data_IF_340986294762
#
_entry.id   IF_340986294762
#
_cell.length_a   1.000
_cell.length_b   1.000
_cell.length_c   1.000
_cell.angle_alpha   90.00
_cell.angle_beta   90.00
_cell.angle_gamma   90.00
#
_symmetry.space_group_name_H-M   'P 1'
#
loop_
_entity.id
_entity.type
_entity.pdbx_description
1 polymer ?
#
# COMPACT_ATOMS: atom_id res chain seq x y z
N UNK A 1 -66.17 -8.42 8.92
CA UNK A 1 -65.37 -7.67 10.18
C UNK A 1 -64.27 -8.78 10.63
N UNK A 2 -63.07 -7.97 9.75
CA UNK A 2 -61.77 -8.53 10.37
C UNK A 2 -60.20 -7.53 9.76
N UNK A 3 -61.05 -6.49 9.22
CA UNK A 3 -59.90 -5.71 8.95
C UNK A 3 -59.47 -4.55 9.70
N UNK A 4 -59.56 -4.54 10.81
CA UNK A 4 -59.44 -3.30 12.23
C UNK A 4 -58.85 -3.32 13.12
N UNK A 5 -58.30 -5.02 13.06
CA UNK A 5 -56.73 -5.47 14.23
C UNK A 5 -56.07 -5.08 13.91
N UNK A 6 -55.36 -5.21 12.30
CA UNK A 6 -53.62 -5.31 11.88
C UNK A 6 -52.94 -3.68 12.03
N UNK A 7 -54.23 -3.03 12.04
CA UNK A 7 -54.03 -1.37 11.53
C UNK A 7 -52.96 -0.69 13.27
N UNK A 8 -53.48 -1.06 14.09
CA UNK A 8 -53.10 -0.73 15.72
C UNK A 8 -51.86 -1.09 15.75
N UNK A 9 -51.62 -2.68 15.54
CA UNK A 9 -50.35 -3.03 15.55
C UNK A 9 -49.33 -2.69 15.17
N UNK A 10 -49.27 -2.02 14.13
CA UNK A 10 -48.64 -1.33 13.06
C UNK A 10 -47.93 0.01 13.40
N UNK A 11 -49.17 0.45 14.49
CA UNK A 11 -48.94 2.05 14.62
C UNK A 11 -48.27 2.30 16.09
N UNK A 12 -48.04 0.73 16.77
CA UNK A 12 -47.96 0.92 18.10
C UNK A 12 -46.31 0.68 17.88
N UNK A 13 -45.73 -0.51 16.87
CA UNK A 13 -44.33 -0.78 16.64
C UNK A 13 -43.66 0.54 15.99
N UNK A 14 -44.33 1.08 15.13
CA UNK A 14 -43.62 2.54 14.80
C UNK A 14 -43.67 3.60 15.82
N UNK A 15 -44.27 4.24 16.49
CA UNK A 15 -43.89 4.58 17.83
C UNK A 15 -42.58 4.01 18.81
N UNK A 16 -42.88 3.36 19.21
CA UNK A 16 -41.84 2.48 19.76
C UNK A 16 -40.08 2.83 19.17
N UNK A 17 -40.73 2.37 17.63
CA UNK A 17 -38.89 2.66 16.93
C UNK A 17 -38.93 4.27 17.05
N UNK A 18 -39.62 5.25 17.15
CA UNK A 18 -39.04 6.33 16.69
C UNK A 18 -38.41 6.89 18.07
N UNK A 19 -39.16 6.10 19.34
CA UNK A 19 -38.65 6.89 20.97
C UNK A 19 -37.49 6.33 20.97
N UNK A 20 -36.97 4.88 20.06
CA UNK A 20 -35.32 4.52 20.77
C UNK A 20 -34.87 5.18 19.49
N UNK A 21 -35.09 6.04 18.88
CA UNK A 21 -34.37 6.69 17.88
C UNK A 21 -34.16 8.05 18.49
N UNK A 22 -35.10 8.78 19.37
CA UNK A 22 -34.96 9.82 20.32
C UNK A 22 -33.83 9.89 21.45
N UNK A 23 -34.06 8.66 21.80
CA UNK A 23 -32.95 8.51 23.06
C UNK A 23 -31.34 8.63 23.11
N UNK A 24 -30.97 8.19 21.20
CA UNK A 24 -29.80 7.76 21.26
C UNK A 24 -29.27 9.32 20.20
N UNK A 25 -30.41 10.70 20.27
CA UNK A 25 -29.71 11.82 19.51
C UNK A 25 -29.66 12.55 20.46
N UNK A 26 -29.38 12.25 21.98
CA UNK A 26 -29.25 13.07 23.15
C UNK A 26 -27.57 12.79 23.55
N UNK A 27 -26.82 13.13 23.12
CA UNK A 27 -25.31 13.60 23.71
C UNK A 27 -24.75 12.79 23.30
N UNK A 28 -24.51 12.56 22.39
CA UNK A 28 -22.65 12.38 21.47
C UNK A 28 -22.11 13.93 21.59
N UNK A 29 -22.04 14.34 22.72
CA UNK A 29 -20.53 15.40 22.46
C UNK A 29 -19.52 14.62 21.53
N UNK A 30 -19.22 14.98 20.56
CA UNK A 30 -17.92 14.17 19.62
C UNK A 30 -16.44 14.57 20.95
N UNK A 31 -16.02 13.35 21.16
CA UNK A 31 -14.67 13.44 21.99
C UNK A 31 -13.97 14.02 20.42
N UNK A 32 -13.65 15.19 20.81
CA UNK A 32 -12.91 15.81 19.65
C UNK A 32 -11.87 14.60 19.39
N UNK A 33 -11.00 14.15 18.34
CA UNK A 33 -10.36 13.16 18.25
C UNK A 33 -8.78 14.12 18.70
N UNK A 34 -8.31 13.48 20.06
CA UNK A 34 -7.38 14.16 20.69
C UNK A 34 -6.35 14.41 19.50
N UNK A 35 -6.02 15.81 18.73
CA UNK A 35 -5.14 16.01 18.34
C UNK A 35 -3.67 15.26 18.72
N UNK A 36 -3.30 14.52 18.21
CA UNK A 36 -2.02 13.19 18.87
C UNK A 36 -0.83 14.31 18.12
N UNK A 37 -0.75 15.42 18.87
CA UNK A 37 0.59 16.05 18.83
C UNK A 37 2.00 15.29 18.65
N UNK A 38 2.01 15.45 17.04
CA UNK A 38 3.99 14.24 16.52
C UNK A 38 4.72 15.21 17.14
N UNK A 39 5.66 14.87 17.77
CA UNK A 39 7.05 15.30 18.02
C UNK A 39 7.41 16.20 17.06
N UNK A 40 7.94 17.46 17.94
CA UNK A 40 8.95 18.25 16.82
C UNK A 40 10.13 17.66 16.22
N UNK A 41 9.86 16.43 15.15
CA UNK A 41 10.96 15.24 14.88
C UNK A 41 12.10 16.41 14.25
N UNK A 42 13.27 17.39 14.60
CA UNK A 42 14.59 17.75 13.83
C UNK A 42 15.22 16.76 12.92
N UNK A 43 14.82 16.89 11.80
CA UNK A 43 15.76 15.99 10.23
C UNK A 43 16.91 16.48 10.34
N UNK A 44 18.03 16.08 9.90
CA UNK A 44 19.18 16.41 9.43
C UNK A 44 19.20 16.01 7.64
N UNK A 45 19.47 16.35 6.62
CA UNK A 45 19.64 16.60 5.58
C UNK A 45 20.86 14.71 5.42
N UNK A 46 20.16 14.01 4.68
CA UNK A 46 20.18 12.51 4.61
C UNK A 46 21.85 12.68 3.27
N UNK A 47 22.61 12.26 4.64
CA UNK A 47 24.06 12.22 3.70
C UNK A 47 24.13 11.06 2.29
N UNK A 48 24.99 11.37 1.61
CA UNK A 48 24.91 10.72 -0.07
C UNK A 48 25.63 9.49 0.89
N UNK A 49 25.48 8.48 -0.17
CA UNK A 49 26.14 6.82 0.23
C UNK A 49 25.11 5.69 -0.40
N UNK A 50 25.29 4.54 -0.36
CA UNK A 50 24.27 3.31 -0.27
C UNK A 50 23.51 3.17 1.02
N UNK A 51 22.54 3.00 0.55
CA UNK A 51 21.56 2.77 2.08
C UNK A 51 20.48 1.25 1.24
N UNK A 52 20.67 -0.05 2.33
CA UNK A 52 19.36 -0.81 1.84
C UNK A 52 18.38 -0.81 2.72
N UNK A 53 17.07 -1.37 2.38
CA UNK A 53 16.05 -1.20 2.94
C UNK A 53 15.92 -2.02 4.50
N UNK A 54 15.65 -1.78 4.94
CA UNK A 54 15.13 -2.43 6.04
C UNK A 54 13.66 -3.13 6.59
N UNK A 55 14.03 -4.63 6.15
CA UNK A 55 12.69 -5.38 6.11
C UNK A 55 11.59 -5.46 7.16
N UNK A 56 12.42 -5.28 8.51
CA UNK A 56 12.12 -5.64 9.35
C UNK A 56 11.19 -4.04 10.04
N UNK A 57 11.19 -2.92 9.08
CA UNK A 57 10.29 -1.80 9.81
C UNK A 57 9.67 -0.83 8.34
N UNK A 58 10.19 -1.94 6.99
CA UNK A 58 9.21 -1.23 5.64
C UNK A 58 8.01 -2.40 5.38
N UNK A 59 7.48 -1.72 4.76
CA UNK A 59 6.05 -2.54 3.86
C UNK A 59 6.03 -2.05 2.76
N UNK A 60 5.68 -3.26 2.05
CA UNK A 60 5.32 -3.31 0.00
C UNK A 60 4.32 -3.80 0.41
N UNK A 61 3.24 -3.04 0.36
CA UNK A 61 1.82 -3.61 0.24
C UNK A 61 1.36 -3.43 -1.05
N UNK A 62 -0.05 -3.57 -0.84
CA UNK A 62 -0.67 -4.06 -2.30
C UNK A 62 -2.45 -3.85 -1.63
N UNK A 63 -3.44 -3.44 -2.40
CA UNK A 63 -4.96 -3.27 -2.65
C UNK A 63 -5.02 -3.40 -3.63
N UNK A 64 -6.19 -4.36 -3.95
CA UNK A 64 -7.00 -5.02 -4.49
C UNK A 64 -8.38 -4.92 -4.77
N UNK A 65 -9.60 -4.42 -5.43
CA UNK A 65 -10.41 -4.49 -4.97
C UNK A 65 -11.36 -5.86 -5.23
N UNK A 66 -12.33 -6.61 -4.55
CA UNK A 66 -12.64 -7.43 -4.60
C UNK A 66 -14.31 -7.44 -4.57
N UNK A 67 -14.84 -8.35 -5.55
CA UNK A 67 -16.65 -7.95 -6.28
C UNK A 67 -16.76 -6.34 -6.35
N UNK A 68 -15.90 -5.53 -6.34
CA UNK A 68 -16.04 -4.05 -6.45
C UNK A 68 -16.99 -3.66 -5.32
N UNK A 69 -16.72 -4.50 -4.44
CA UNK A 69 -17.15 -3.90 -2.81
C UNK A 69 -16.51 -3.58 -2.06
N UNK A 70 -15.50 -4.79 -1.73
CA UNK A 70 -14.29 -4.30 -0.34
C UNK A 70 -13.05 -4.36 -1.06
N UNK A 71 -12.04 -3.99 -0.40
CA UNK A 71 -10.60 -4.02 -0.58
C UNK A 71 -10.23 -5.31 0.23
N UNK A 72 -9.13 -6.19 -0.72
CA UNK A 72 -8.02 -7.37 0.00
C UNK A 72 -6.87 -6.62 -0.14
N UNK A 73 -6.12 -6.20 1.10
CA UNK A 73 -5.03 -5.58 0.95
C UNK A 73 -4.14 -7.11 1.03
N UNK A 74 -2.77 -6.97 1.17
CA UNK A 74 -1.81 -7.93 1.12
C UNK A 74 -0.30 -7.59 1.50
N UNK A 75 0.87 -7.73 1.49
CA UNK A 75 1.80 -7.52 1.14
C UNK A 75 3.22 -8.61 1.24
N UNK A 76 4.03 -8.09 0.65
CA UNK A 76 5.42 -8.99 0.29
C UNK A 76 6.74 -8.81 1.61
N UNK A 77 6.51 -10.21 2.22
CA UNK A 77 7.25 -10.37 3.26
C UNK A 77 9.15 -10.15 3.23
N UNK A 78 9.18 -10.57 2.00
CA UNK A 78 11.01 -10.64 1.98
C UNK A 78 11.01 -10.14 0.81
N UNK A 79 12.16 -9.11 0.65
CA UNK A 79 12.52 -8.14 -0.17
C UNK A 79 13.75 -7.55 0.14
N UNK A 80 14.34 -6.93 -0.88
CA UNK A 80 15.73 -6.22 -0.81
C UNK A 80 15.45 -5.11 -1.52
N UNK A 81 16.06 -4.32 -1.24
CA UNK A 81 16.01 -2.57 -1.99
C UNK A 81 17.49 -2.25 -1.77
N UNK A 82 18.14 -1.26 -2.58
CA UNK A 82 19.70 -0.73 -2.27
C UNK A 82 18.75 0.95 -3.03
N UNK A 83 19.78 1.77 -2.21
CA UNK A 83 19.56 3.05 -2.68
C UNK A 83 20.73 3.62 -3.01
N UNK A 84 21.49 4.17 -4.33
CA UNK A 84 22.31 5.11 -3.62
C UNK A 84 22.12 6.63 -3.82
N UNK A 85 22.14 6.65 -3.12
CA UNK A 85 22.01 8.54 -2.31
C UNK A 85 22.90 9.87 -2.82
N UNK A 86 22.77 10.70 -4.18
CA UNK A 86 23.69 11.77 -4.00
C UNK A 86 22.83 12.80 -3.21
N UNK A 87 23.25 13.55 -2.35
CA UNK A 87 23.13 14.73 -0.98
C UNK A 87 23.09 15.83 -2.04
N UNK A 88 23.72 16.27 -2.84
CA UNK A 88 23.76 17.25 -3.95
C UNK A 88 22.80 17.24 -5.11
N UNK A 89 22.55 16.24 -5.37
CA UNK A 89 21.29 16.16 -6.14
C UNK A 89 20.70 15.10 -5.94
N UNK A 90 19.20 14.72 -5.74
CA UNK A 90 18.49 13.52 -5.96
C UNK A 90 18.36 13.03 -6.88
N UNK A 91 17.84 13.80 -7.85
CA UNK A 91 17.47 13.54 -9.44
C UNK A 91 19.07 12.33 -10.08
N UNK A 92 20.08 12.24 -9.37
CA UNK A 92 21.43 11.74 -9.65
C UNK A 92 21.22 10.39 -8.66
N UNK A 93 20.19 10.22 -7.93
CA UNK A 93 20.06 8.89 -6.74
C UNK A 93 19.77 7.41 -7.95
N UNK A 94 20.01 6.49 -7.52
CA UNK A 94 19.50 5.01 -7.94
C UNK A 94 19.00 4.29 -7.34
N UNK A 95 17.78 3.50 -7.68
CA UNK A 95 16.91 2.81 -6.90
C UNK A 95 16.77 1.34 -7.35
N UNK A 96 17.24 0.41 -6.80
CA UNK A 96 17.19 -1.23 -7.16
C UNK A 96 16.14 -1.67 -6.28
N UNK A 97 15.49 -2.47 -6.28
CA UNK A 97 14.32 -3.32 -5.55
C UNK A 97 13.94 -4.68 -6.37
N UNK A 98 14.28 -5.76 -5.15
CA UNK A 98 13.44 -7.40 -5.84
C UNK A 98 12.72 -7.38 -4.04
N UNK A 99 11.13 -8.24 -4.64
CA UNK A 99 10.65 -9.31 -3.99
C UNK A 99 10.66 -10.39 -4.00
N UNK A 100 10.29 -11.18 -3.54
CA UNK A 100 10.35 -12.79 -3.47
C UNK A 100 8.79 -13.28 -3.77
N UNK A 101 7.71 -13.75 -4.84
CA UNK A 101 6.65 -13.63 -4.64
C UNK A 101 6.46 -14.89 -4.08
N UNK A 102 6.73 -15.76 -2.97
CA UNK A 102 6.74 -16.98 -2.44
C UNK A 102 6.25 -16.26 -0.84
N UNK A 103 6.57 -15.07 -0.78
CA UNK A 103 6.61 -14.34 0.41
C UNK A 103 5.42 -13.53 0.75
N UNK A 104 4.55 -13.59 -0.23
CA UNK A 104 3.03 -12.76 -0.34
C UNK A 104 2.27 -13.13 0.44
N UNK A 105 1.51 -12.24 1.34
CA UNK A 105 0.67 -12.63 2.26
C UNK A 105 -0.55 -11.48 2.61
N UNK A 106 -1.40 -12.16 2.47
CA UNK A 106 -2.73 -11.76 2.28
C UNK A 106 -3.84 -11.79 3.50
N UNK A 107 -3.08 -12.87 4.47
CA UNK A 107 -3.69 -13.02 5.85
C UNK A 107 -4.52 -14.31 5.48
N UNK A 108 -4.93 -14.40 4.86
CA UNK A 108 -5.75 -16.03 4.12
C UNK A 108 -4.77 -16.96 3.49
N UNK A 109 -4.31 -18.07 3.94
CA UNK A 109 -3.02 -18.72 3.18
C UNK A 109 -3.75 -19.58 2.35
N UNK A 110 -4.87 -20.01 2.30
CA UNK A 110 -5.31 -20.53 1.32
C UNK A 110 -5.54 -19.24 -0.20
N UNK A 111 -5.32 -18.43 0.24
CA UNK A 111 -5.30 -17.40 -1.54
C UNK A 111 -3.84 -16.95 -1.24
N UNK A 112 -3.24 -16.94 -0.70
CA UNK A 112 -1.66 -17.08 -0.62
C UNK A 112 -0.97 -17.77 -1.53
N UNK A 113 -1.77 -19.18 -1.09
CA UNK A 113 -1.22 -20.68 -2.15
C UNK A 113 -1.64 -20.12 -3.19
N UNK A 114 -2.69 -19.91 -3.56
CA UNK A 114 -3.90 -19.73 -5.03
C UNK A 114 -2.55 -18.35 -5.48
N UNK A 115 -2.47 -17.46 -5.26
CA UNK A 115 -1.66 -16.47 -6.04
C UNK A 115 -0.25 -16.99 -6.32
N UNK A 116 0.37 -17.59 -5.77
CA UNK A 116 2.20 -18.19 -5.86
C UNK A 116 1.45 -18.82 -7.43
N UNK A 117 0.28 -19.58 -7.97
CA UNK A 117 0.19 -20.64 -8.73
C UNK A 117 0.24 -20.16 -10.19
N UNK A 118 -0.07 -20.78 -11.52
CA UNK A 118 -0.02 -20.42 -12.38
C UNK A 118 -0.99 -18.90 -13.02
N UNK A 119 -1.70 -19.38 -12.41
CA UNK A 119 -2.96 -18.35 -12.36
C UNK A 119 -2.79 -16.99 -12.38
N UNK A 120 -2.16 -16.64 -11.24
CA UNK A 120 -1.32 -15.40 -10.83
C UNK A 120 -0.17 -14.85 -11.29
N UNK A 121 0.48 -15.23 -10.14
CA UNK A 121 2.31 -14.70 -10.52
C UNK A 121 3.33 -15.85 -10.68
N UNK A 122 2.92 -17.38 -10.35
CA UNK A 122 3.56 -18.08 -11.56
C UNK A 122 5.01 -18.13 -10.74
N UNK A 123 5.07 -18.12 -9.09
CA UNK A 123 5.99 -18.13 -8.31
C UNK A 123 7.12 -19.23 -8.77
N UNK A 124 6.73 -20.33 -9.08
CA UNK A 124 7.79 -21.60 -9.49
C UNK A 124 8.67 -21.00 -10.57
N UNK A 125 7.99 -20.19 -12.00
CA UNK A 125 8.63 -19.99 -13.27
C UNK A 125 9.34 -18.61 -13.05
N UNK A 126 8.63 -17.52 -11.78
CA UNK A 126 9.18 -15.85 -11.95
C UNK A 126 9.17 -16.26 -10.32
N UNK A 127 10.11 -16.18 -9.92
CA UNK A 127 10.34 -16.06 -7.90
C UNK A 127 9.88 -14.98 -7.57
N UNK A 128 10.58 -13.61 -8.51
CA UNK A 128 10.92 -12.65 -8.26
C UNK A 128 10.40 -11.11 -8.82
N UNK A 129 9.96 -10.11 -8.60
CA UNK A 129 9.40 -8.79 -8.80
C UNK A 129 10.66 -7.97 -8.85
N UNK A 130 10.77 -7.44 -9.46
CA UNK A 130 11.86 -6.57 -9.50
C UNK A 130 11.53 -4.90 -10.15
N UNK A 131 12.01 -3.78 -9.76
CA UNK A 131 11.88 -2.73 -9.90
C UNK A 131 13.31 -1.87 -10.61
N UNK A 132 13.55 -1.17 -11.10
CA UNK A 132 14.79 -0.58 -11.60
C UNK A 132 14.85 0.60 -11.82
N UNK A 133 14.76 1.80 -11.20
CA UNK A 133 14.92 3.19 -11.15
C UNK A 133 15.91 3.94 -12.91
N UNK A 134 15.02 4.74 -13.80
CA UNK A 134 15.92 5.15 -14.99
C UNK A 134 16.11 6.58 -14.67
N UNK A 135 15.00 7.35 -14.08
CA UNK A 135 15.27 8.60 -13.86
C UNK A 135 14.59 9.59 -12.23
N UNK A 136 14.55 10.47 -11.84
CA UNK A 136 14.41 10.88 -10.54
C UNK A 136 13.84 11.98 -11.22
N UNK A 137 12.75 12.82 -11.31
CA UNK A 137 12.66 14.50 -11.52
C UNK A 137 12.03 14.87 -9.70
N UNK A 138 12.29 15.92 -10.08
CA UNK A 138 11.78 16.94 -8.54
C UNK A 138 10.55 17.89 -9.21
N UNK A 139 9.84 17.86 -8.04
CA UNK A 139 8.38 18.35 -8.70
C UNK A 139 7.75 19.74 -7.88
N UNK A 140 8.78 19.94 -6.80
CA UNK A 140 8.82 20.89 -5.60
C UNK A 140 9.49 20.38 -4.32
N UNK A 141 9.59 21.67 -3.16
CA UNK A 141 10.00 21.32 -2.39
C UNK A 141 9.50 20.17 -1.39
N UNK A 142 10.35 19.10 -1.50
CA UNK A 142 10.27 17.70 -0.77
C UNK A 142 9.51 16.74 -1.86
N UNK A 143 9.09 17.20 -2.72
CA UNK A 143 8.47 15.92 -3.95
C UNK A 143 9.05 15.84 -4.99
N UNK A 144 9.37 14.61 -5.52
CA UNK A 144 9.57 13.65 -6.58
C UNK A 144 9.00 12.82 -7.07
N UNK A 145 9.02 12.52 -8.31
CA UNK A 145 8.66 11.68 -9.37
C UNK A 145 9.93 10.56 -9.67
N UNK A 146 9.67 9.39 -9.43
CA UNK A 146 10.64 8.34 -9.62
C UNK A 146 9.59 7.21 -10.72
N UNK A 147 10.83 7.59 -12.16
CA UNK A 147 10.58 6.95 -13.54
C UNK A 147 11.75 5.26 -12.85
N UNK A 148 10.70 4.21 -13.83
CA UNK A 148 11.93 3.31 -13.51
C UNK A 148 11.03 1.91 -14.05
N UNK A 149 11.65 0.48 -14.59
CA UNK A 149 10.88 -0.71 -15.36
C UNK A 149 10.42 -1.61 -14.14
N UNK A 150 9.45 -1.79 -13.85
CA UNK A 150 8.71 -2.89 -12.81
C UNK A 150 8.53 -3.95 -13.99
N UNK A 151 9.22 -5.44 -13.65
CA UNK A 151 9.36 -6.26 -13.86
C UNK A 151 8.33 -7.46 -13.43
N UNK A 152 7.84 -7.65 -13.43
CA UNK A 152 6.36 -9.28 -12.72
C UNK A 152 6.10 -9.99 -13.84
N UNK A 153 6.37 -11.30 -13.59
CA UNK A 153 6.67 -12.48 -14.64
C UNK A 153 8.15 -11.99 -15.53
N UNK A 154 7.31 -12.30 -16.82
CA UNK A 154 8.12 -12.41 -17.85
C UNK A 154 8.12 -10.77 -18.68
N UNK A 155 7.28 -10.06 -18.06
CA UNK A 155 6.73 -8.86 -18.06
C UNK A 155 7.65 -7.47 -17.68
N UNK A 156 8.26 -6.87 -18.65
CA UNK A 156 8.56 -5.72 -17.86
C UNK A 156 8.13 -3.98 -18.67
N UNK A 157 7.50 -3.25 -18.11
CA UNK A 157 6.94 -1.74 -18.36
C UNK A 157 7.89 -0.94 -17.65
N UNK A 158 7.77 0.68 -18.39
CA UNK A 158 7.67 1.45 -17.33
C UNK A 158 7.08 2.19 -16.78
N UNK A 159 7.45 2.34 -16.04
CA UNK A 159 6.29 3.27 -14.73
C UNK A 159 6.89 4.44 -14.03
N UNK A 160 5.77 5.40 -13.10
CA UNK A 160 6.20 6.15 -12.89
C UNK A 160 5.52 6.72 -11.69
N UNK A 161 6.06 7.05 -10.21
CA UNK A 161 5.26 7.81 -9.37
C UNK A 161 5.50 8.45 -8.52
N UNK A 162 4.69 9.71 -7.79
CA UNK A 162 5.21 10.69 -6.74
C UNK A 162 5.83 9.23 -5.34
N UNK A 163 6.56 10.25 -4.79
CA UNK A 163 7.31 10.00 -3.89
C UNK A 163 7.76 10.79 -3.12
N UNK A 164 8.19 10.73 -1.44
CA UNK A 164 8.65 12.16 -0.66
C UNK A 164 9.41 10.71 0.02
N UNK A 165 10.36 11.67 0.80
CA UNK A 165 11.31 10.78 1.56
C UNK A 165 11.40 12.07 3.05
N UNK A 166 11.37 11.61 3.98
CA UNK A 166 11.94 12.26 5.67
C UNK A 166 13.07 12.83 5.63
N UNK A 167 13.78 13.53 6.29
CA UNK A 167 15.44 13.83 6.45
C UNK A 167 15.88 12.70 7.19
N UNK A 168 16.81 12.65 7.19
CA UNK A 168 17.88 11.62 7.94
C UNK A 168 17.82 11.89 9.68
N UNK A 169 17.92 10.62 10.47
CA UNK A 169 18.08 10.42 11.97
C UNK A 169 19.38 9.32 12.06
N UNK A 170 19.81 9.56 13.22
CA UNK A 170 20.98 9.06 13.46
C UNK A 170 19.70 8.00 14.67
N UNK A 171 20.00 6.75 14.24
CA UNK A 171 19.55 5.63 14.83
C UNK A 171 20.35 5.35 16.55
N UNK A 172 19.40 4.36 17.47
CA UNK A 172 20.58 3.63 18.61
C UNK A 172 21.75 3.51 18.44
N UNK A 173 21.95 2.92 17.16
CA UNK A 173 23.13 2.00 17.41
C UNK A 173 23.97 2.08 16.26
N UNK A 174 24.40 3.63 16.35
CA UNK A 174 25.27 4.36 15.58
C UNK A 174 25.01 4.57 13.77
N UNK A 175 23.97 4.29 13.27
CA UNK A 175 23.34 3.65 11.68
C UNK A 175 22.81 5.63 11.30
N UNK A 176 22.24 5.54 10.24
CA UNK A 176 21.80 6.55 9.66
C UNK A 176 20.31 6.36 9.26
N UNK A 177 19.45 6.70 8.99
CA UNK A 177 18.54 6.11 8.46
C UNK A 177 17.32 7.10 8.19
N UNK A 178 16.31 7.04 7.12
CA UNK A 178 15.37 7.93 6.67
C UNK A 178 14.28 7.10 6.13
N UNK A 179 13.33 7.95 6.24
CA UNK A 179 11.46 6.75 5.78
C UNK A 179 11.19 7.74 4.39
N UNK A 180 10.35 6.69 3.57
CA UNK A 180 10.23 6.81 2.39
C UNK A 180 9.00 6.51 1.97
N UNK A 181 8.01 7.20 1.54
CA UNK A 181 6.43 6.92 1.20
C UNK A 181 5.99 7.26 -0.30
N UNK A 182 5.84 6.00 -1.43
CA UNK A 182 5.27 6.05 -2.42
C UNK A 182 3.97 5.10 -2.24
N UNK A 183 3.08 6.09 -3.19
CA UNK A 183 1.65 5.09 -3.40
C UNK A 183 1.16 5.20 -5.20
N UNK A 184 1.31 4.33 -5.72
CA UNK A 184 1.03 3.85 -7.10
C UNK A 184 -0.34 3.25 -7.74
N UNK A 185 -0.79 3.01 -8.57
CA UNK A 185 -1.83 2.30 -8.81
C UNK A 185 -1.07 1.34 -10.88
N UNK A 186 -1.25 0.00 -10.49
CA UNK A 186 -0.71 -0.89 -11.35
C UNK A 186 -1.88 -1.78 -12.14
N UNK A 187 -2.03 -1.85 -13.37
CA UNK A 187 -3.08 -2.94 -13.78
C UNK A 187 -1.94 -4.17 -13.88
N UNK A 188 -2.85 -4.91 -13.00
CA UNK A 188 -2.21 -6.15 -13.39
C UNK A 188 -1.97 -7.76 -14.57
N UNK A 189 -2.86 -6.85 -15.55
CA UNK A 189 -3.34 -7.72 -16.64
C UNK A 189 -2.28 -7.10 -17.68
N UNK A 190 -1.43 -5.92 -17.59
CA UNK A 190 -0.36 -5.12 -17.48
C UNK A 190 0.77 -6.63 -18.01
N UNK A 191 0.90 -7.15 -16.59
CA UNK A 191 1.58 -7.97 -16.41
C UNK A 191 1.08 -9.76 -16.71
N UNK A 192 0.37 -9.93 -17.77
CA UNK A 192 -0.05 -11.46 -17.54
C UNK A 192 -1.15 -11.94 -17.08
N UNK A 193 -1.33 -11.40 -15.63
CA UNK A 193 -2.18 -11.59 -14.31
C UNK A 193 -3.68 -11.43 -14.68
N UNK A 194 -4.21 -12.60 -15.47
CA UNK A 194 -5.18 -12.16 -16.14
C UNK A 194 -6.62 -13.27 -15.09
N UNK A 195 -5.73 -14.03 -13.85
CA UNK A 195 -7.56 -14.84 -13.65
C UNK A 195 -8.42 -13.48 -12.93
N UNK A 196 -9.35 -14.27 -13.39
CA UNK A 196 -10.79 -13.34 -12.75
C UNK A 196 -12.13 -13.51 -13.82
N UNK A 197 -12.91 -13.15 -13.32
CA UNK A 197 -14.38 -12.93 -14.41
C UNK A 197 -15.30 -11.94 -13.94
N UNK A 198 -15.26 -11.20 -15.12
CA UNK A 198 -16.30 -9.95 -15.39
C UNK A 198 -17.65 -10.39 -14.53
N UNK A 199 -17.98 -9.42 -13.68
CA UNK A 199 -19.46 -8.94 -12.92
C UNK A 199 -20.42 -8.34 -13.71
N UNK A 200 -21.81 -9.23 -14.02
CA UNK A 200 -22.85 -9.02 -14.74
C UNK A 200 -23.61 -7.88 -14.13
N UNK A 201 -22.81 -7.29 -13.38
CA UNK A 201 -23.31 -5.68 -13.11
C UNK A 201 -21.76 -4.71 -13.35
N UNK A 202 -21.18 -5.09 -13.83
CA UNK A 202 -20.25 -4.68 -14.56
C UNK A 202 -19.01 -5.01 -13.47
N UNK A 203 -17.60 -4.65 -13.91
CA UNK A 203 -16.33 -4.85 -13.32
C UNK A 203 -15.99 -6.36 -13.34
N UNK A 204 -15.59 -6.78 -12.31
CA UNK A 204 -15.13 -7.70 -12.01
C UNK A 204 -14.26 -8.37 -10.64
N UNK A 205 -14.41 -9.72 -10.86
CA UNK A 205 -14.17 -10.03 -9.22
C UNK A 205 -13.10 -10.13 -8.84
N UNK A 206 -11.80 -10.00 -8.95
CA UNK A 206 -10.29 -9.49 -8.80
C UNK A 206 -10.98 -8.55 -9.72
N UNK A 207 -10.80 -7.32 -8.85
CA UNK A 207 -10.14 -5.82 -9.97
C UNK A 207 -8.89 -5.81 -10.84
N UNK A 208 -8.86 -5.34 -11.58
CA UNK A 208 -7.28 -5.05 -12.51
C UNK A 208 -6.58 -3.99 -11.81
N UNK A 209 -7.01 -2.91 -11.96
CA UNK A 209 -6.16 -2.02 -10.54
C UNK A 209 -5.86 -2.26 -9.54
N UNK A 210 -4.49 -2.47 -9.33
CA UNK A 210 -3.87 -2.80 -7.83
C UNK A 210 -3.28 -1.60 -7.51
N UNK A 211 -3.38 -1.19 -6.30
CA UNK A 211 -2.89 -0.14 -5.96
C UNK A 211 -1.81 -0.40 -4.63
N UNK A 212 -0.44 0.08 -4.97
CA UNK A 212 0.75 -0.20 -4.24
C UNK A 212 1.05 0.56 -3.36
N UNK A 213 1.17 0.43 -2.12
CA UNK A 213 1.60 1.43 -1.06
C UNK A 213 2.80 0.51 -0.41
N UNK A 214 3.78 1.89 -0.54
CA UNK A 214 5.40 1.77 0.17
C UNK A 214 5.83 2.46 1.50
N UNK A 215 5.70 2.02 2.60
CA UNK A 215 6.36 2.48 3.21
C UNK A 215 7.66 2.17 4.03
N UNK A 216 8.90 2.46 3.21
CA UNK A 216 10.00 2.23 3.54
C UNK A 216 11.05 2.99 4.58
N UNK A 217 11.94 2.67 4.69
CA UNK A 217 12.78 2.74 6.19
C UNK A 217 14.12 2.47 5.21
N UNK A 218 15.24 2.82 5.08
CA UNK A 218 16.39 2.92 4.68
C UNK A 218 17.46 3.32 5.88
N UNK A 219 18.51 1.79 5.42
CA UNK A 219 19.56 2.25 6.05
C UNK A 219 20.67 2.49 5.88
N UNK A 220 21.90 3.75 6.26
CA UNK A 220 22.90 3.75 5.63
C UNK A 220 23.86 2.18 5.93
N UNK A 221 24.44 2.17 4.51
CA UNK A 221 25.76 0.75 4.09
C UNK A 221 26.61 1.13 5.53
N UNK A 222 27.27 0.35 6.22
CA UNK A 222 28.31 0.97 6.85
C UNK A 222 29.43 0.48 5.82
N UNK A 223 30.46 1.28 5.75
CA UNK A 223 31.56 1.03 5.13
C UNK A 223 32.19 -0.59 6.10
N UNK A 224 32.79 -1.20 4.82
CA UNK A 224 33.67 -2.66 5.15
C UNK A 224 34.86 -2.19 5.69
#
# INVERSE_FOLDING_TARGET
MKIFRNSIAIAILTTLMLALFAVFAGGMTSAGAAEVKTADVKYSAVPAGEYHLDTAHSIIGFAVRHLEINWVEGRFKDFNGTINYDDKDVTRSKVQFAAKIESIDTGVEQRNAHLRTADFFDAAKYPEMKFVSTKIEKKGKGKYILFGDLTIKDVTKPISFPFTFTGAVPDPWGGTRFGIQAETVINRRDYNINWGNALPVGGFDVGNNVTVKLQLEAVKATAK
#
